data_IF_206286842007
#
_entry.id   IF_206286842007
#
_cell.length_a   1.000
_cell.length_b   1.000
_cell.length_c   1.000
_cell.angle_alpha   90.00
_cell.angle_beta   90.00
_cell.angle_gamma   90.00
#
_symmetry.space_group_name_H-M   'P 1'
#
loop_
_entity.id
_entity.type
_entity.pdbx_description
1 polymer ?
#
# COMPACT_ATOMS: atom_id res chain seq x y z
N UNK A 1 -26.83 -5.24 -10.00
CA UNK A 1 -25.64 -6.17 -10.50
C UNK A 1 -24.51 -5.80 -10.05
N UNK A 2 -23.68 -4.40 -10.23
CA UNK A 2 -22.45 -4.41 -9.87
C UNK A 2 -22.12 -5.29 -8.53
N UNK A 3 -22.62 -4.45 -7.63
CA UNK A 3 -22.53 -5.13 -6.19
C UNK A 3 -22.35 -6.48 -5.60
N UNK A 4 -22.96 -7.27 -6.63
CA UNK A 4 -23.18 -8.94 -6.58
C UNK A 4 -21.83 -9.58 -7.20
N UNK A 5 -21.29 -8.68 -8.00
CA UNK A 5 -20.26 -9.34 -8.88
C UNK A 5 -18.95 -9.58 -8.25
N UNK A 6 -18.65 -8.22 -7.53
CA UNK A 6 -17.80 -7.36 -6.59
C UNK A 6 -17.86 -8.90 -5.80
N UNK A 7 -19.08 -8.55 -4.78
CA UNK A 7 -18.66 -9.73 -3.68
C UNK A 7 -18.65 -11.39 -3.72
N UNK A 8 -18.81 -11.51 -5.48
CA UNK A 8 -18.53 -12.61 -5.54
C UNK A 8 -16.87 -12.70 -6.33
N UNK A 9 -15.94 -12.12 -6.45
CA UNK A 9 -14.68 -11.56 -6.97
C UNK A 9 -14.11 -11.90 -5.68
N UNK A 10 -14.28 -10.95 -4.31
CA UNK A 10 -13.89 -10.88 -3.35
C UNK A 10 -13.94 -12.12 -2.58
N UNK A 11 -14.57 -12.80 -2.23
CA UNK A 11 -14.85 -14.43 -1.98
C UNK A 11 -13.69 -15.23 -2.48
N UNK A 12 -13.92 -14.64 -3.97
CA UNK A 12 -12.16 -16.14 -4.95
C UNK A 12 -11.25 -15.47 -4.38
N UNK A 13 -11.44 -14.21 -4.24
CA UNK A 13 -9.96 -13.83 -3.60
C UNK A 13 -8.84 -14.11 -2.37
N UNK A 14 -10.13 -14.55 -1.74
CA UNK A 14 -9.77 -14.85 -0.19
C UNK A 14 -9.59 -16.41 -0.24
N UNK A 15 -10.65 -17.40 -1.25
CA UNK A 15 -10.08 -18.76 -1.20
C UNK A 15 -8.72 -18.43 -1.98
N UNK A 16 -8.24 -18.12 -3.20
CA UNK A 16 -7.08 -18.81 -3.64
C UNK A 16 -5.80 -17.65 -2.79
N UNK A 17 -6.09 -16.78 -1.87
CA UNK A 17 -5.08 -16.37 -0.86
C UNK A 17 -5.00 -17.76 0.19
N UNK A 18 -5.69 -18.55 0.59
CA UNK A 18 -5.85 -19.82 1.25
C UNK A 18 -5.16 -20.49 0.63
N UNK A 19 -5.03 -20.51 -0.72
CA UNK A 19 -4.21 -21.40 -1.57
C UNK A 19 -2.84 -21.08 -1.44
N UNK A 20 -2.50 -20.15 -1.81
CA UNK A 20 -0.89 -19.40 -2.19
C UNK A 20 0.12 -20.02 -2.15
N UNK A 21 1.10 -20.42 -2.70
CA UNK A 21 2.19 -21.23 -2.19
C UNK A 21 3.20 -20.38 -1.30
N UNK A 22 3.02 -18.72 -2.14
CA UNK A 22 4.52 -18.10 -1.67
C UNK A 22 3.93 -17.03 -1.48
N UNK A 23 4.81 -16.34 -0.50
CA UNK A 23 4.05 -14.73 0.02
C UNK A 23 4.34 -14.13 -0.84
N UNK A 24 4.76 -13.89 -2.42
CA UNK A 24 4.43 -13.04 -3.52
C UNK A 24 3.03 -13.36 -3.81
N UNK A 25 2.22 -14.02 -4.27
CA UNK A 25 1.39 -14.67 -4.77
C UNK A 25 0.58 -14.05 -4.06
N UNK A 26 0.36 -14.57 -2.44
CA UNK A 26 -0.27 -14.45 -1.45
C UNK A 26 -0.69 -12.78 -1.24
N UNK A 27 0.69 -11.84 -1.55
CA UNK A 27 0.85 -10.29 -1.37
C UNK A 27 -0.19 -10.02 -2.76
N UNK A 28 0.30 -10.52 -3.68
CA UNK A 28 -0.93 -9.57 -4.91
C UNK A 28 -1.77 -10.03 -4.68
N UNK A 29 -2.52 -11.22 -4.84
CA UNK A 29 -4.05 -11.25 -4.42
C UNK A 29 -4.63 -10.62 -3.28
N UNK A 30 -3.83 -10.72 -1.95
CA UNK A 30 -4.15 -9.60 -0.87
C UNK A 30 -4.44 -8.11 -0.96
N UNK A 31 -3.68 -7.75 -2.02
CA UNK A 31 -3.65 -6.24 -2.44
C UNK A 31 -4.78 -6.33 -3.84
N UNK A 32 -5.16 -6.99 -4.50
CA UNK A 32 -6.57 -6.99 -5.40
C UNK A 32 -7.55 -7.49 -4.46
N UNK A 33 -7.45 -7.77 -3.00
CA UNK A 33 -8.69 -8.10 -2.45
C UNK A 33 -8.90 -7.01 -2.11
N UNK A 34 -7.80 -6.15 -1.28
CA UNK A 34 -7.99 -4.74 -0.91
C UNK A 34 -8.87 -3.94 -1.78
N UNK A 35 -8.42 -3.49 -2.77
CA UNK A 35 -8.58 -2.53 -3.86
C UNK A 35 -10.41 -3.04 -3.83
N UNK A 36 -10.83 -4.47 -4.23
CA UNK A 36 -11.91 -4.75 -4.54
C UNK A 36 -12.84 -4.06 -2.99
N UNK A 37 -12.65 -4.25 -2.17
CA UNK A 37 -13.15 -3.76 -1.03
C UNK A 37 -13.00 -2.39 -0.30
N UNK A 38 -12.24 -1.71 -0.84
CA UNK A 38 -11.61 -0.12 -0.93
C UNK A 38 -11.02 -0.21 0.48
N UNK A 39 -10.14 -1.40 0.77
CA UNK A 39 -9.77 -1.01 2.12
C UNK A 39 -8.08 -0.53 1.93
N UNK A 40 -7.71 -0.65 0.75
CA UNK A 40 -6.64 0.73 0.64
C UNK A 40 -6.85 2.13 0.21
N UNK A 41 -7.89 2.35 0.22
CA UNK A 41 -8.35 4.24 0.53
C UNK A 41 -7.33 5.06 1.43
N UNK A 42 -7.29 4.49 2.56
CA UNK A 42 -6.43 5.28 3.73
C UNK A 42 -4.97 5.17 3.26
N UNK A 43 -4.43 4.78 1.56
CA UNK A 43 -3.33 5.08 1.24
C UNK A 43 -3.05 6.04 0.01
N UNK A 44 -4.40 6.60 -0.07
CA UNK A 44 -4.56 7.57 -0.93
C UNK A 44 -4.26 8.82 -0.27
N UNK A 45 -4.22 8.48 0.90
CA UNK A 45 -4.34 10.24 1.76
C UNK A 45 -3.36 9.82 3.34
N UNK A 46 -2.43 11.05 3.27
CA UNK A 46 -1.40 10.43 4.18
C UNK A 46 -1.48 11.18 5.61
N UNK A 47 -2.63 11.70 5.58
CA UNK A 47 -3.42 12.38 6.51
C UNK A 47 -3.72 11.54 7.59
N UNK A 48 -2.96 11.28 8.94
CA UNK A 48 -3.73 10.48 10.01
C UNK A 48 -2.99 11.80 11.14
N UNK A 49 -4.29 11.52 11.93
CA UNK A 49 -4.34 12.20 13.65
C UNK A 49 -3.40 11.95 14.60
N UNK A 50 -2.66 10.23 14.48
CA UNK A 50 -1.76 9.41 14.94
C UNK A 50 0.02 10.00 15.23
N UNK A 51 0.32 11.09 14.54
CA UNK A 51 1.38 10.91 13.78
C UNK A 51 1.40 12.68 13.00
N UNK A 52 2.24 13.26 12.80
CA UNK A 52 2.21 14.22 11.94
C UNK A 52 2.90 14.08 10.77
N UNK A 53 1.58 13.69 10.08
CA UNK A 53 2.19 12.85 8.68
C UNK A 53 2.95 13.96 7.81
N UNK A 54 3.34 15.78 7.80
CA UNK A 54 3.51 16.59 7.00
C UNK A 54 4.77 16.33 7.38
N UNK A 55 5.15 16.20 8.84
CA UNK A 55 6.83 15.96 8.88
C UNK A 55 7.33 14.60 8.21
N UNK A 56 6.76 13.82 8.11
CA UNK A 56 6.80 12.11 7.81
C UNK A 56 7.20 12.95 5.92
N UNK A 57 5.86 13.20 5.36
CA UNK A 57 6.08 13.80 4.22
C UNK A 57 7.60 14.54 3.96
N UNK A 58 7.90 15.04 4.29
CA UNK A 58 9.17 16.19 4.28
C UNK A 58 10.25 15.43 4.49
N UNK A 59 10.06 14.93 5.48
CA UNK A 59 11.42 13.96 5.32
C UNK A 59 11.80 13.29 4.23
N UNK A 60 10.73 12.37 4.14
CA UNK A 60 10.60 11.18 2.79
C UNK A 60 11.01 12.11 1.36
N UNK A 61 10.13 13.21 1.04
CA UNK A 61 10.69 13.67 0.12
C UNK A 61 12.03 14.64 0.59
N UNK A 62 13.06 14.90 1.27
CA UNK A 62 14.21 14.99 1.43
C UNK A 62 15.15 14.09 0.91
N UNK A 63 15.07 12.91 1.67
CA UNK A 63 15.58 11.69 1.68
C UNK A 63 15.35 11.15 -0.05
N UNK A 64 14.41 10.92 -0.90
CA UNK A 64 14.40 11.01 -2.06
C UNK A 64 15.05 12.03 -3.05
N UNK A 65 15.24 13.59 -2.88
CA UNK A 65 15.91 13.75 -3.27
C UNK A 65 17.49 14.11 -3.16
N UNK A 66 18.14 13.65 -1.84
CA UNK A 66 19.11 13.25 -1.62
C UNK A 66 19.80 11.76 -1.95
N UNK A 67 18.83 10.96 -2.54
CA UNK A 67 19.38 9.79 -3.14
C UNK A 67 18.62 10.33 -5.02
N UNK A 68 18.33 10.94 -5.17
CA UNK A 68 18.09 11.33 -6.81
C UNK A 68 19.62 12.23 -7.13
N UNK A 69 20.08 12.97 -6.45
CA UNK A 69 21.05 13.63 -6.14
C UNK A 69 22.43 13.12 -6.12
N UNK A 70 22.01 11.74 -5.86
CA UNK A 70 23.19 10.68 -4.98
C UNK A 70 24.35 11.66 -3.98
N UNK A 71 23.60 12.41 -3.07
CA UNK A 71 24.37 12.59 -1.79
C UNK A 71 24.09 12.15 -0.66
N UNK A 72 24.89 11.36 -0.54
CA UNK A 72 24.71 10.11 -0.15
C UNK A 72 25.06 10.71 1.57
N UNK A 73 26.27 11.55 1.99
CA UNK A 73 26.88 12.13 2.85
C UNK A 73 25.60 12.67 4.08
N UNK A 74 24.84 13.73 2.95
CA UNK A 74 23.64 13.69 3.45
C UNK A 74 22.75 13.48 4.37
N UNK A 75 22.55 11.79 4.03
CA UNK A 75 21.60 10.85 4.59
C UNK A 75 21.96 10.82 5.78
N UNK A 76 22.53 11.13 6.23
CA UNK A 76 23.41 10.26 7.57
C UNK A 76 22.86 11.04 8.44
N UNK A 77 22.10 12.54 8.34
CA UNK A 77 22.29 13.85 9.18
C UNK A 77 20.67 14.33 8.85
#
# INVERSE_FOLDING_TARGET
MIKLMQRNQSKRLLKEMEQAETYEEWVELAAAYDHEMGLDEWKKDDACESYDFRAIRQRLDQVRDLRFRRDYPQLLF
#
